data_IF_507649925839
#
_entry.id   IF_507649925839
#
_cell.length_a   1.000
_cell.length_b   1.000
_cell.length_c   1.000
_cell.angle_alpha   90.00
_cell.angle_beta   90.00
_cell.angle_gamma   90.00
#
_symmetry.space_group_name_H-M   'P 1'
#
loop_
_entity.id
_entity.type
_entity.pdbx_description
1 polymer ?
#
# COMPACT_ATOMS: atom_id res chain seq x y z
N UNK A 1 7.05 8.17 19.96
CA UNK A 1 7.02 8.49 18.39
C UNK A 1 6.15 8.46 17.49
N UNK A 2 5.89 9.34 16.56
CA UNK A 2 5.03 9.65 15.19
C UNK A 2 5.80 9.42 14.01
N UNK A 3 4.84 8.81 13.08
CA UNK A 3 5.19 9.23 11.58
C UNK A 3 3.99 9.07 11.20
N UNK A 4 4.16 8.76 9.11
CA UNK A 4 3.19 8.82 8.24
C UNK A 4 2.94 10.36 7.48
N UNK A 5 2.50 10.05 6.78
CA UNK A 5 1.72 11.21 5.77
C UNK A 5 1.68 12.41 7.02
N UNK A 6 1.27 12.95 7.66
CA UNK A 6 1.20 14.12 8.69
C UNK A 6 2.49 14.31 8.82
N UNK A 7 3.35 13.53 9.43
CA UNK A 7 4.87 13.95 10.06
C UNK A 7 5.54 14.31 8.85
N UNK A 8 5.44 13.42 7.58
CA UNK A 8 6.32 14.20 6.60
C UNK A 8 5.80 14.99 5.72
N UNK A 9 4.87 15.81 5.90
CA UNK A 9 4.30 16.93 5.60
C UNK A 9 5.09 18.35 6.70
N UNK A 10 4.38 17.89 7.57
CA UNK A 10 4.89 19.00 8.47
C UNK A 10 5.26 18.25 10.17
N UNK A 11 6.54 17.95 9.60
CA UNK A 11 7.89 17.15 10.92
C UNK A 11 8.07 18.04 12.11
N UNK A 12 8.13 19.27 12.06
CA UNK A 12 8.41 20.43 12.63
C UNK A 12 7.60 20.72 13.87
N UNK A 13 5.29 20.33 13.10
CA UNK A 13 4.37 20.37 13.98
C UNK A 13 4.79 18.91 14.70
N UNK A 14 4.86 18.18 13.97
CA UNK A 14 4.51 17.23 14.60
C UNK A 14 6.00 16.39 16.03
N UNK A 15 6.84 17.46 15.66
CA UNK A 15 8.18 17.21 16.86
C UNK A 15 7.97 18.37 17.96
N UNK A 16 6.43 18.93 18.00
CA UNK A 16 6.25 19.58 18.87
C UNK A 16 5.33 17.94 19.95
N UNK A 17 5.28 17.47 19.63
CA UNK A 17 4.15 16.73 20.41
C UNK A 17 5.14 14.97 20.75
N UNK A 18 6.17 14.97 19.79
CA UNK A 18 6.70 13.32 20.25
C UNK A 18 7.89 13.70 20.23
N UNK A 19 8.92 12.60 21.50
CA UNK A 19 10.54 12.40 20.94
C UNK A 19 10.85 12.09 20.06
N UNK A 20 10.24 11.55 18.86
CA UNK A 20 10.98 11.22 17.45
C UNK A 20 9.78 11.28 16.37
N UNK A 21 9.88 11.92 15.61
CA UNK A 21 9.01 12.09 14.15
C UNK A 21 9.59 11.02 13.26
N UNK A 22 8.99 10.48 12.27
CA UNK A 22 9.75 9.33 11.29
C UNK A 22 8.56 10.38 9.96
N UNK A 23 9.68 10.23 8.82
CA UNK A 23 9.32 10.62 7.87
C UNK A 23 9.90 10.05 7.00
N UNK A 24 9.07 9.88 5.26
CA UNK A 24 8.53 9.28 4.34
C UNK A 24 8.46 8.28 4.86
N UNK A 25 9.37 6.60 4.31
CA UNK A 25 8.74 5.47 4.44
C UNK A 25 9.52 4.91 5.60
N UNK A 26 8.63 3.96 6.49
CA UNK A 26 8.94 3.86 8.09
C UNK A 26 9.74 2.84 8.62
N UNK A 27 10.34 1.76 7.14
CA UNK A 27 10.67 0.57 7.64
C UNK A 27 12.24 0.52 8.13
N UNK A 28 12.93 1.23 7.31
CA UNK A 28 14.18 1.55 7.74
C UNK A 28 14.47 2.01 9.14
N UNK A 29 13.82 3.66 8.82
CA UNK A 29 13.70 4.84 9.56
C UNK A 29 13.11 4.33 11.30
N UNK A 30 12.25 3.88 11.25
CA UNK A 30 11.66 3.66 12.67
C UNK A 30 12.83 2.67 13.22
N UNK A 31 13.69 1.89 12.49
CA UNK A 31 14.72 0.59 13.27
C UNK A 31 15.92 1.86 13.82
N UNK A 32 16.13 2.60 12.32
CA UNK A 32 17.40 3.10 12.59
C UNK A 32 17.18 4.20 14.17
N UNK A 33 16.26 4.77 14.62
CA UNK A 33 15.63 5.76 15.00
C UNK A 33 15.46 4.88 16.76
N UNK A 34 15.20 3.54 16.49
CA UNK A 34 15.47 2.97 18.46
C UNK A 34 16.60 2.69 18.64
N UNK A 35 17.74 2.26 18.00
CA UNK A 35 19.00 2.32 18.45
C UNK A 35 19.63 3.15 19.18
N UNK A 36 20.28 2.49 19.96
CA UNK A 36 20.89 3.59 21.01
C UNK A 36 21.51 4.46 20.56
N UNK A 37 22.38 4.34 19.81
CA UNK A 37 23.21 5.84 19.01
C UNK A 37 22.58 6.81 18.16
N UNK A 38 21.14 6.74 18.10
CA UNK A 38 20.47 7.86 17.68
C UNK A 38 20.26 9.14 18.49
N UNK A 39 20.82 9.94 17.99
CA UNK A 39 21.07 11.47 18.55
C UNK A 39 19.83 12.26 17.37
N UNK A 40 18.60 12.90 17.60
CA UNK A 40 17.88 13.34 17.21
C UNK A 40 16.36 13.50 17.37
N UNK A 41 15.94 14.31 16.73
CA UNK A 41 14.28 14.34 16.94
C UNK A 41 13.59 13.48 15.65
N UNK A 42 14.19 14.08 14.29
CA UNK A 42 13.62 13.96 13.36
C UNK A 42 14.35 12.94 12.86
N UNK A 43 13.94 11.72 11.89
CA UNK A 43 14.23 10.30 11.42
C UNK A 43 13.96 10.76 9.56
N UNK A 44 14.26 10.75 8.82
CA UNK A 44 13.99 10.54 7.25
C UNK A 44 14.27 9.23 6.74
N UNK A 45 13.21 8.21 6.82
CA UNK A 45 13.37 7.17 5.81
C UNK A 45 13.51 7.94 4.23
N UNK A 46 14.48 6.89 3.63
CA UNK A 46 14.36 6.40 1.96
C UNK A 46 13.19 6.08 1.43
N UNK A 47 12.97 6.19 0.49
CA UNK A 47 12.28 5.33 -0.22
C UNK A 47 12.50 3.95 -0.76
N UNK A 48 11.57 2.85 -0.60
CA UNK A 48 12.34 1.58 -0.65
C UNK A 48 11.63 1.33 -2.46
N UNK A 49 13.29 1.34 -3.18
CA UNK A 49 13.27 0.71 -4.31
C UNK A 49 11.95 -0.36 -4.79
N UNK A 50 12.76 -1.68 -4.02
CA UNK A 50 12.05 -2.94 -4.47
C UNK A 50 11.45 -3.49 -3.24
N UNK A 51 9.66 -3.24 -3.64
CA UNK A 51 9.08 -3.53 -2.22
C UNK A 51 8.75 -5.23 -2.05
N UNK A 52 9.25 -6.23 -3.19
CA UNK A 52 9.55 -7.80 -2.65
C UNK A 52 10.60 -7.86 -1.41
N UNK A 53 11.47 -7.15 -1.48
CA UNK A 53 12.67 -7.03 -0.26
C UNK A 53 11.52 -6.53 0.76
N UNK A 54 10.47 -6.42 1.02
CA UNK A 54 9.52 -5.92 2.28
C UNK A 54 8.90 -7.57 2.31
N UNK A 55 8.91 -8.36 3.79
CA UNK A 55 7.87 -9.02 4.19
C UNK A 55 6.55 -8.58 4.49
N UNK A 56 5.46 -9.76 4.11
CA UNK A 56 3.96 -9.39 4.45
C UNK A 56 4.09 -8.61 5.45
N UNK A 57 3.23 -7.89 5.52
CA UNK A 57 2.76 -7.53 7.43
C UNK A 57 2.33 -8.41 8.38
N UNK A 58 2.52 -8.32 9.65
CA UNK A 58 2.49 -9.16 10.44
C UNK A 58 0.71 -9.03 11.04
N UNK A 59 -0.16 -9.53 9.98
CA UNK A 59 -0.80 -10.07 10.24
C UNK A 59 -1.68 -10.90 11.45
N UNK A 60 -0.54 -11.32 12.50
CA UNK A 60 -0.96 -11.72 13.76
C UNK A 60 -2.11 -11.07 14.62
N UNK A 61 -1.06 -9.65 14.61
CA UNK A 61 -1.69 -8.43 15.18
C UNK A 61 -3.43 -8.26 15.10
N UNK A 62 -3.79 -8.97 13.77
CA UNK A 62 -5.09 -8.63 13.72
C UNK A 62 -6.15 -9.86 14.17
N UNK A 63 -5.86 -10.84 14.97
CA UNK A 63 -6.58 -12.05 15.56
C UNK A 63 -7.60 -11.61 16.01
N UNK A 64 -7.85 -10.81 16.75
CA UNK A 64 -8.70 -10.19 17.35
C UNK A 64 -9.90 -9.29 16.73
N UNK A 65 -9.49 -8.80 15.67
CA UNK A 65 -10.04 -7.91 15.15
C UNK A 65 -10.78 -8.33 14.07
N UNK A 66 -10.75 -9.01 13.51
CA UNK A 66 -11.12 -10.23 12.47
C UNK A 66 -12.56 -9.48 12.08
N UNK A 67 -13.08 -10.25 12.91
CA UNK A 67 -14.89 -10.02 13.11
C UNK A 67 -15.18 -8.47 13.38
N UNK A 68 -14.47 -7.63 13.44
CA UNK A 68 -14.73 -5.88 13.21
C UNK A 68 -14.48 -5.59 11.90
N UNK A 69 -13.43 -5.64 11.40
CA UNK A 69 -12.66 -5.73 10.07
C UNK A 69 -13.67 -6.61 9.34
N UNK A 70 -14.31 -5.47 8.51
CA UNK A 70 -15.11 -5.90 6.96
C UNK A 70 -14.13 -6.43 6.07
N UNK A 71 -12.89 -5.86 5.67
CA UNK A 71 -12.03 -5.51 5.04
C UNK A 71 -10.63 -5.94 5.64
N UNK A 72 -10.12 -7.00 4.52
CA UNK A 72 -8.66 -7.20 4.52
C UNK A 72 -7.93 -5.69 3.98
N UNK A 73 -6.87 -5.48 4.36
CA UNK A 73 -6.21 -4.37 3.60
C UNK A 73 -5.17 -4.64 2.91
N UNK A 74 -4.59 -4.64 2.10
CA UNK A 74 -3.26 -4.69 1.43
C UNK A 74 -2.59 -3.51 0.48
N UNK A 75 -1.54 -3.31 0.39
CA UNK A 75 -0.92 -2.55 -0.71
C UNK A 75 0.08 -3.00 -1.63
N UNK A 76 0.02 -3.31 -2.69
CA UNK A 76 0.36 -3.87 -3.71
C UNK A 76 1.20 -2.81 -4.41
N UNK A 77 1.24 -1.10 -4.09
CA UNK A 77 1.91 -0.70 -4.83
C UNK A 77 2.31 0.63 -3.87
N UNK A 78 3.24 1.94 -4.37
CA UNK A 78 3.46 3.06 -3.33
C UNK A 78 3.68 4.14 -4.27
N UNK A 79 3.12 5.05 -4.17
CA UNK A 79 3.13 6.53 -5.41
C UNK A 79 2.05 6.57 -6.33
N UNK A 80 2.10 7.55 -6.87
CA UNK A 80 1.33 7.77 -8.14
C UNK A 80 2.07 8.44 -8.78
N UNK A 81 2.08 8.27 -10.44
CA UNK A 81 2.53 8.69 -11.45
C UNK A 81 1.91 10.55 -11.73
N UNK A 82 0.85 10.83 -10.76
CA UNK A 82 -0.13 11.78 -11.42
C UNK A 82 0.74 12.91 -10.11
N UNK A 83 0.83 14.34 -10.67
CA UNK A 83 1.26 15.23 -9.83
C UNK A 83 -0.22 16.13 -9.35
N UNK A 84 -0.94 16.18 -8.73
CA UNK A 84 -2.27 16.84 -8.69
C UNK A 84 -2.00 17.11 -7.77
N UNK A 85 -2.27 19.17 -8.16
CA UNK A 85 -2.06 20.24 -7.01
C UNK A 85 -2.38 20.26 -5.44
N UNK A 86 -3.51 19.26 -5.62
CA UNK A 86 -4.02 18.48 -3.95
C UNK A 86 -3.60 17.71 -3.51
N UNK A 87 -2.55 16.93 -4.04
CA UNK A 87 -2.44 15.65 -3.38
C UNK A 87 -0.89 15.81 -2.30
N UNK A 88 -0.65 14.62 -1.82
CA UNK A 88 0.19 14.50 -1.04
C UNK A 88 0.77 13.45 -1.58
N UNK A 89 0.57 12.50 -2.15
CA UNK A 89 1.30 11.00 -2.61
C UNK A 89 2.67 11.63 -3.29
N UNK A 90 2.83 12.33 -4.12
CA UNK A 90 3.96 12.59 -5.00
C UNK A 90 5.26 13.28 -4.09
N UNK A 91 4.81 13.85 -2.86
CA UNK A 91 5.64 14.87 -2.02
C UNK A 91 5.99 13.93 -0.85
N UNK A 92 4.83 12.69 -0.53
CA UNK A 92 5.92 11.64 0.07
C UNK A 92 6.66 10.38 -0.51
N UNK A 93 6.18 9.94 -1.48
CA UNK A 93 6.39 8.59 -1.68
C UNK A 93 7.26 8.73 -3.42
N UNK A 94 7.33 10.44 -3.70
CA UNK A 94 7.74 10.62 -4.81
C UNK A 94 7.11 10.64 -6.70
N UNK A 95 7.08 10.51 -7.48
CA UNK A 95 6.48 10.81 -8.84
C UNK A 95 7.02 9.25 -9.39
N UNK A 96 7.69 8.64 -8.62
CA UNK A 96 7.68 6.97 -9.45
C UNK A 96 6.99 6.16 -8.82
N UNK A 97 5.84 5.15 -9.54
CA UNK A 97 5.15 4.18 -8.86
C UNK A 97 6.48 2.93 -8.56
N UNK A 98 6.20 2.21 -7.20
CA UNK A 98 6.81 1.32 -7.34
C UNK A 98 5.56 0.03 -7.00
N UNK A 99 5.77 -1.16 -7.87
CA UNK A 99 4.75 -2.32 -7.44
C UNK A 99 5.60 -3.07 -6.74
N UNK A 100 4.90 -4.39 -6.10
CA UNK A 100 5.30 -5.67 -5.63
C UNK A 100 5.48 -6.27 -7.17
N UNK A 101 6.31 -7.56 -6.76
CA UNK A 101 5.72 -8.29 -7.90
C UNK A 101 4.29 -8.94 -8.15
N UNK A 102 3.69 -9.44 -9.43
CA UNK A 102 2.19 -9.62 -9.57
C UNK A 102 2.15 -11.44 -8.81
N UNK A 103 2.97 -12.31 -8.04
CA UNK A 103 3.46 -13.25 -7.34
C UNK A 103 3.40 -12.47 -6.30
N UNK A 104 4.28 -12.02 -5.52
CA UNK A 104 4.08 -11.26 -4.30
C UNK A 104 2.68 -11.10 -3.81
N UNK A 105 2.57 -9.94 -4.78
CA UNK A 105 0.70 -9.57 -4.45
C UNK A 105 -0.30 -10.44 -4.10
N UNK A 106 -0.06 -11.06 -5.47
CA UNK A 106 -1.11 -12.12 -5.72
C UNK A 106 -0.92 -13.60 -3.90
N UNK A 107 -0.12 -14.03 -3.59
CA UNK A 107 -0.09 -14.41 -2.39
C UNK A 107 0.19 -13.75 -1.06
N UNK A 108 -0.09 -12.16 -1.08
CA UNK A 108 -0.59 -11.78 -0.06
C UNK A 108 -1.93 -11.90 0.36
N UNK A 109 -2.39 -11.58 -1.04
CA UNK A 109 -3.91 -11.60 -1.25
C UNK A 109 -4.97 -13.28 -1.21
N UNK A 110 -4.15 -14.62 -1.81
CA UNK A 110 -4.82 -15.30 -1.06
C UNK A 110 -4.19 -15.90 0.36
N UNK A 111 -3.17 -15.37 1.14
CA UNK A 111 -2.97 -15.88 2.67
C UNK A 111 -4.26 -14.94 2.70
N UNK A 112 -4.60 -13.48 2.84
CA UNK A 112 -5.61 -13.08 3.20
C UNK A 112 -7.31 -13.89 3.22
N UNK A 113 -7.31 -14.22 1.93
CA UNK A 113 -7.95 -15.01 1.42
C UNK A 113 -8.11 -16.52 2.24
N UNK A 114 -7.12 -17.21 2.87
CA UNK A 114 -7.02 -18.22 3.86
C UNK A 114 -7.37 -18.16 5.43
N UNK A 115 -7.09 -16.55 5.69
CA UNK A 115 -7.44 -16.42 6.56
C UNK A 115 -8.85 -15.92 7.08
N UNK A 116 -9.59 -16.73 5.50
CA UNK A 116 -11.06 -16.31 5.76
C UNK A 116 -11.57 -14.65 5.40
N UNK A 117 -10.38 -13.97 5.20
CA UNK A 117 -11.66 -12.89 4.62
C UNK A 117 -12.29 -13.02 2.71
N UNK A 118 -12.92 -11.77 2.80
CA UNK A 118 -14.27 -12.35 1.66
C UNK A 118 -14.59 -10.71 1.31
N UNK A 119 -13.98 -9.60 2.11
CA UNK A 119 -13.34 -8.43 1.01
C UNK A 119 -11.96 -8.05 1.20
N UNK A 120 -11.83 -7.13 0.31
CA UNK A 120 -10.08 -6.76 -0.10
C UNK A 120 -10.34 -5.05 -0.11
N UNK A 121 -9.32 -4.37 -0.05
CA UNK A 121 -9.29 -3.02 0.24
C UNK A 121 -7.61 -3.17 -0.56
N UNK A 122 -7.14 -2.91 -2.03
CA UNK A 122 -6.03 -2.14 -1.92
C UNK A 122 -6.19 -0.55 -1.54
N UNK A 123 -5.37 -0.79 -0.36
CA UNK A 123 -4.51 0.61 0.26
C UNK A 123 -3.42 1.34 -0.75
N UNK A 124 -3.66 1.84 -2.00
CA UNK A 124 -2.69 1.81 -3.33
C UNK A 124 -3.33 3.09 -3.46
N UNK A 125 -2.41 4.38 -3.80
CA UNK A 125 -3.13 5.64 -4.12
C UNK A 125 -3.68 5.51 -5.62
N UNK A 126 -3.10 5.09 -6.45
CA UNK A 126 -4.19 4.69 -7.73
C UNK A 126 -3.80 3.27 -8.23
N UNK A 127 -4.85 2.53 -7.84
CA UNK A 127 -4.48 1.06 -8.31
C UNK A 127 -4.44 0.24 -9.73
N UNK A 128 -4.67 1.19 -11.07
CA UNK A 128 -4.54 1.38 -12.20
C UNK A 128 -3.62 1.68 -12.64
N UNK A 129 -2.08 2.45 -12.05
CA UNK A 129 -1.80 3.54 -12.68
C UNK A 129 -0.46 2.93 -13.09
N UNK A 130 -0.36 1.07 -13.26
CA UNK A 130 0.46 0.62 -14.33
C UNK A 130 -0.96 -0.34 -14.88
N UNK A 131 -1.35 -0.32 -16.15
CA UNK A 131 -2.79 -1.29 -16.66
C UNK A 131 -2.28 -2.71 -17.19
N UNK A 132 -0.98 -2.41 -17.49
CA UNK A 132 -0.17 -4.20 -17.64
C UNK A 132 0.01 -4.93 -16.18
N UNK A 133 0.92 -4.42 -15.79
CA UNK A 133 0.66 -5.31 -13.92
C UNK A 133 -0.31 -5.48 -13.72
N UNK A 134 -1.56 -4.40 -13.90
CA UNK A 134 -2.89 -4.69 -13.56
C UNK A 134 -3.37 -6.10 -14.05
N UNK A 135 -3.74 -5.57 -15.24
CA UNK A 135 -4.18 -6.82 -15.76
C UNK A 135 -3.70 -8.31 -15.64
N UNK A 136 -2.42 -8.38 -15.36
CA UNK A 136 -1.66 -9.32 -14.75
C UNK A 136 -2.10 -9.86 -13.74
N UNK A 137 -2.07 -8.82 -12.95
CA UNK A 137 -2.50 -9.03 -11.40
C UNK A 137 -4.25 -9.59 -11.45
N UNK A 138 -4.76 -9.23 -12.13
CA UNK A 138 -6.46 -9.68 -12.24
C UNK A 138 -6.42 -11.37 -12.70
N UNK A 139 -5.89 -11.19 -13.73
CA UNK A 139 -5.21 -12.54 -14.28
C UNK A 139 -4.89 -13.63 -13.58
N UNK A 140 -4.22 -13.44 -12.37
CA UNK A 140 -3.72 -14.37 -11.65
C UNK A 140 -4.41 -14.46 -10.63
N UNK A 141 -5.07 -13.55 -9.86
CA UNK A 141 -6.32 -13.89 -9.23
C UNK A 141 -7.45 -15.13 -9.98
N UNK A 142 -7.92 -14.63 -11.21
CA UNK A 142 -8.52 -15.76 -11.82
C UNK A 142 -7.83 -17.06 -11.76
N UNK A 143 -6.54 -17.21 -12.11
CA UNK A 143 -5.70 -18.35 -11.72
C UNK A 143 -5.89 -19.27 -10.48
N UNK A 144 -5.54 -18.34 -9.71
CA UNK A 144 -5.84 -19.19 -8.38
C UNK A 144 -7.15 -19.36 -7.88
N UNK A 145 -8.13 -18.52 -8.68
CA UNK A 145 -9.83 -19.27 -8.31
C UNK A 145 -10.25 -18.09 -6.70
N UNK A 146 -9.27 -17.04 -6.61
CA UNK A 146 -9.56 -16.09 -5.35
C UNK A 146 -10.67 -15.38 -5.43
N UNK A 147 -11.69 -16.30 -4.34
CA UNK A 147 -13.23 -16.08 -4.64
C UNK A 147 -13.14 -14.65 -3.10
N UNK A 148 -12.80 -13.46 -3.21
CA UNK A 148 -12.79 -12.39 -2.84
C UNK A 148 -13.32 -11.37 -3.75
N UNK A 149 -14.22 -10.62 -2.77
CA UNK A 149 -14.14 -9.37 -3.31
C UNK A 149 -13.29 -8.21 -2.72
N UNK A 150 -13.62 -7.34 -3.58
CA UNK A 150 -12.23 -6.39 -3.61
C UNK A 150 -12.67 -4.35 -4.16
N UNK A 151 -12.52 -3.60 -3.47
CA UNK A 151 -12.14 -2.14 -3.67
C UNK A 151 -10.89 -1.53 -3.61
N UNK A 152 -10.80 -0.80 -5.03
CA UNK A 152 -9.68 -0.03 -4.74
C UNK A 152 -9.50 1.25 -5.20
N UNK A 153 -8.81 2.74 -4.99
CA UNK A 153 -8.82 3.97 -5.62
C UNK A 153 -7.99 3.55 -7.09
N UNK A 154 -8.72 4.18 -7.95
CA UNK A 154 -7.87 4.48 -9.50
C UNK A 154 -8.21 6.00 -10.24
N UNK A 155 -7.85 6.23 -11.06
CA UNK A 155 -8.60 7.53 -12.26
C UNK A 155 -9.41 6.94 -13.13
N UNK A 156 -10.01 7.64 -13.43
CA UNK A 156 -11.19 7.91 -14.30
C UNK A 156 -10.56 7.18 -15.94
N UNK A 157 -9.69 7.45 -16.28
CA UNK A 157 -8.71 6.80 -17.02
C UNK A 157 -8.81 5.58 -17.07
N UNK A 158 -9.20 4.49 -16.15
CA UNK A 158 -9.16 2.91 -16.27
C UNK A 158 -10.36 2.83 -17.22
N UNK A 159 -11.34 3.87 -16.82
CA UNK A 159 -12.62 3.48 -18.32
C UNK A 159 -11.97 3.17 -19.76
N UNK A 160 -10.90 3.95 -19.75
CA UNK A 160 -10.23 3.91 -21.60
C UNK A 160 -10.24 2.31 -21.57
N UNK A 161 -10.03 1.80 -21.11
CA UNK A 161 -9.57 0.58 -20.90
C UNK A 161 -10.30 -1.16 -20.82
N UNK A 162 -11.51 -1.41 -22.20
CA UNK A 162 -12.40 -2.15 -21.79
C UNK A 162 -12.14 -3.41 -21.52
N UNK A 163 -10.46 -3.83 -21.90
CA UNK A 163 -10.28 -5.49 -21.69
C UNK A 163 -10.10 -5.22 -19.60
N UNK A 164 -9.24 -4.25 -19.68
CA UNK A 164 -9.27 -4.22 -18.09
C UNK A 164 -10.36 -3.86 -17.13
N UNK A 165 -11.46 -3.27 -17.67
CA UNK A 165 -12.79 -3.37 -17.33
C UNK A 165 -13.39 -4.66 -16.83
N UNK A 166 -12.85 -5.43 -18.38
CA UNK A 166 -13.52 -6.76 -18.38
C UNK A 166 -13.59 -7.70 -17.15
N UNK A 167 -11.92 -7.83 -16.64
CA UNK A 167 -11.21 -8.06 -15.98
C UNK A 167 -11.68 -7.44 -14.23
N UNK A 168 -11.72 -6.22 -14.29
CA UNK A 168 -12.05 -5.79 -12.96
C UNK A 168 -13.39 -6.36 -12.35
N UNK A 169 -14.27 -6.77 -13.60
CA UNK A 169 -15.42 -7.26 -13.28
C UNK A 169 -15.34 -9.00 -13.17
N UNK A 170 -14.73 -9.12 -13.84
CA UNK A 170 -14.43 -10.50 -13.56
C UNK A 170 -13.62 -11.31 -12.26
N UNK A 171 -13.11 -10.21 -11.52
CA UNK A 171 -12.26 -10.57 -10.22
C UNK A 171 -13.54 -9.73 -8.79
N UNK A 172 -14.54 -10.16 -9.61
CA UNK A 172 -15.53 -9.20 -8.30
C UNK A 172 -14.85 -7.93 -7.55
N UNK A 173 -14.70 -7.04 -8.24
CA UNK A 173 -14.45 -5.45 -7.82
C UNK A 173 -15.95 -5.09 -7.13
N UNK A 174 -16.09 -4.19 -6.57
CA UNK A 174 -17.49 -4.02 -5.84
C UNK A 174 -17.76 -2.37 -4.97
#
# INVERSE_FOLDING_TARGET
MLGGIHCSLLPDEAAQHADVVVTGEGEKAVLDAVLPDFEGQIVKGGLIEDLDTLPFPDYGLERGLRKSLKYATISSSRGCPFDCSFCCVTKVYGRRVRFRSVESAAEEIELRYKQGYRNLFFGDDNFAANRDWTKALLTEMLRRKLKISWVAESRIEVAKDPELLDLISATNCR
#
